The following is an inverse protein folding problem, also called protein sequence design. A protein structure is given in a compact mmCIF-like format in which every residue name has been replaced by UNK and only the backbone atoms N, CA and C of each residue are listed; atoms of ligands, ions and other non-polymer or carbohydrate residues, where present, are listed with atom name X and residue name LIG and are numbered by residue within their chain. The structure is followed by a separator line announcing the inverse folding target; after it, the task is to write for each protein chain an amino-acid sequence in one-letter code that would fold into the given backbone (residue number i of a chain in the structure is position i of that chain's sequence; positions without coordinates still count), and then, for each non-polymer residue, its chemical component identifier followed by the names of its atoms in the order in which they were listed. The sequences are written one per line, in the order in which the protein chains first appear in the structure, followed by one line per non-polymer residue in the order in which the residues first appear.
data_IF_102804901936
#
_entry.id   IF_102804901936
#
_cell.length_a   1.000
_cell.length_b   1.000
_cell.length_c   1.000
_cell.angle_alpha   90.00
_cell.angle_beta   90.00
_cell.angle_gamma   90.00
#
_symmetry.space_group_name_H-M   'P 1'
#
loop_
_entity.id
_entity.type
_entity.pdbx_description
1 polymer ?
#
# COMPACT_ATOMS: atom_id res chain seq x y z
N UNK A 1 13.60 -14.53 -21.98
CA UNK A 1 12.28 -14.39 -22.85
C UNK A 1 11.29 -13.98 -21.96
N UNK A 2 10.42 -15.05 -21.07
CA UNK A 2 9.44 -14.76 -20.54
C UNK A 2 9.04 -13.52 -19.72
N UNK A 3 10.32 -13.41 -18.50
CA UNK A 3 10.31 -12.12 -17.99
C UNK A 3 10.60 -10.26 -18.64
N UNK A 4 11.10 -10.54 -20.14
CA UNK A 4 10.99 -9.34 -20.88
C UNK A 4 9.63 -8.91 -21.54
N UNK A 5 9.20 -10.31 -21.86
CA UNK A 5 7.46 -10.21 -22.11
C UNK A 5 6.65 -9.77 -21.74
N UNK A 6 6.84 -9.83 -19.85
CA UNK A 6 6.02 -9.71 -18.75
C UNK A 6 6.17 -8.41 -18.45
N UNK A 7 7.19 -7.81 -18.34
CA UNK A 7 7.72 -6.50 -18.50
C UNK A 7 7.33 -5.36 -18.95
N UNK A 8 7.22 -5.82 -20.52
CA UNK A 8 6.91 -4.70 -22.04
C UNK A 8 5.11 -5.00 -21.67
N UNK A 9 4.39 -5.71 -21.44
CA UNK A 9 3.09 -6.04 -21.37
C UNK A 9 2.54 -4.95 -20.55
N UNK A 10 3.40 -5.65 -19.21
CA UNK A 10 3.02 -4.44 -17.74
C UNK A 10 3.21 -2.59 -18.20
N UNK A 11 4.58 -2.83 -18.77
CA UNK A 11 4.73 -0.94 -19.00
C UNK A 11 3.56 -0.49 -19.71
N UNK A 12 3.71 -1.13 -20.81
CA UNK A 12 2.22 -0.89 -21.88
C UNK A 12 0.81 -0.65 -21.71
N UNK A 13 0.60 -1.57 -20.57
CA UNK A 13 -0.88 -1.13 -19.80
C UNK A 13 -0.71 0.11 -18.74
N UNK A 14 0.25 0.19 -17.90
CA UNK A 14 0.38 0.92 -16.93
C UNK A 14 0.60 2.51 -18.02
N UNK A 15 1.35 2.77 -19.27
CA UNK A 15 1.25 3.88 -20.29
C UNK A 15 -0.24 4.00 -20.19
N UNK A 16 -1.30 3.34 -20.90
CA UNK A 16 -2.50 2.73 -21.50
C UNK A 16 -3.40 3.57 -20.75
N UNK A 17 -3.35 3.15 -19.09
CA UNK A 17 -4.72 3.06 -18.00
C UNK A 17 -4.00 4.36 -17.42
N UNK A 18 -2.78 4.94 -18.12
CA UNK A 18 -2.48 6.31 -17.15
C UNK A 18 -3.08 7.55 -18.21
N UNK A 19 -2.84 7.29 -19.70
CA UNK A 19 -3.35 8.38 -21.03
C UNK A 19 -5.33 8.42 -20.49
N UNK A 20 -5.50 7.36 -20.72
CA UNK A 20 -6.60 6.98 -21.42
C UNK A 20 -7.91 7.10 -20.29
N UNK A 21 -7.05 6.38 -19.28
CA UNK A 21 -8.51 5.80 -17.74
C UNK A 21 -8.35 4.31 -17.86
N UNK A 22 -8.35 3.56 -16.11
CA UNK A 22 -7.77 2.33 -16.05
C UNK A 22 -9.40 1.82 -16.55
N UNK A 23 -10.58 2.21 -16.47
CA UNK A 23 -11.82 1.85 -16.66
C UNK A 23 -12.31 1.74 -18.27
N UNK A 24 -11.64 2.74 -19.07
CA UNK A 24 -11.93 2.50 -20.40
C UNK A 24 -10.83 1.37 -21.39
N UNK A 25 -10.16 1.02 -20.77
CA UNK A 25 -8.75 0.20 -21.64
C UNK A 25 -9.10 -1.43 -21.04
N UNK A 26 -9.55 -2.15 -22.40
CA UNK A 26 -9.48 -3.78 -22.11
C UNK A 26 -7.84 -4.39 -22.09
N UNK A 27 -8.31 -5.51 -22.05
CA UNK A 27 -6.89 -6.64 -22.04
C UNK A 27 -6.61 -6.56 -23.60
N UNK A 28 -7.15 -6.43 -24.43
CA UNK A 28 -7.48 -6.45 -25.49
C UNK A 28 -6.53 -5.58 -26.43
N UNK A 29 -6.65 -4.36 -25.37
CA UNK A 29 -6.12 -2.62 -26.17
C UNK A 29 -4.74 -2.95 -25.96
N UNK A 30 -4.16 -3.51 -24.89
CA UNK A 30 -3.14 -4.06 -24.20
C UNK A 30 -2.54 -4.99 -24.82
N UNK A 31 -2.91 -5.91 -25.33
CA UNK A 31 -2.73 -6.77 -25.99
C UNK A 31 -2.06 -6.25 -27.15
N UNK A 32 -2.83 -5.49 -28.21
CA UNK A 32 -2.84 -4.93 -29.62
C UNK A 32 -1.89 -3.50 -29.47
N UNK A 33 -1.75 -3.13 -28.60
CA UNK A 33 -0.62 -1.89 -28.34
C UNK A 33 0.74 -2.65 -27.89
N UNK A 34 1.11 -3.93 -27.19
CA UNK A 34 1.95 -4.33 -26.77
C UNK A 34 2.32 -5.51 -27.77
N UNK A 35 1.80 -5.24 -29.14
CA UNK A 35 1.87 -6.47 -30.48
C UNK A 35 2.18 -7.92 -29.48
N UNK A 36 1.13 -8.22 -29.33
CA UNK A 36 0.99 -9.88 -28.71
C UNK A 36 0.24 -10.26 -29.22
N UNK A 37 -0.55 -11.64 -28.76
CA UNK A 37 -1.74 -12.14 -28.83
C UNK A 37 -2.48 -11.61 -27.80
N UNK A 38 -3.51 -11.88 -27.61
CA UNK A 38 -4.35 -11.35 -25.96
C UNK A 38 -3.94 -12.87 -25.38
N UNK A 39 -3.85 -14.08 -26.01
CA UNK A 39 -3.73 -15.00 -24.57
C UNK A 39 -2.23 -15.07 -24.52
N UNK A 40 -1.38 -14.21 -24.77
CA UNK A 40 -0.54 -13.94 -24.42
C UNK A 40 -0.13 -13.19 -22.76
N UNK A 41 -1.12 -12.51 -23.19
CA UNK A 41 -1.04 -11.55 -22.17
C UNK A 41 -2.18 -11.99 -20.79
N UNK A 42 -2.90 -13.30 -20.93
CA UNK A 42 -3.90 -14.14 -20.19
C UNK A 42 -3.05 -14.44 -19.57
N UNK A 43 -1.92 -15.03 -19.94
CA UNK A 43 -0.99 -16.18 -20.13
C UNK A 43 0.20 -15.94 -18.92
N UNK A 44 0.38 -14.44 -18.49
CA UNK A 44 1.15 -13.55 -17.65
C UNK A 44 0.67 -13.18 -16.84
N UNK A 45 -0.76 -12.37 -17.13
CA UNK A 45 -1.77 -11.34 -15.75
C UNK A 45 -3.18 -12.66 -15.84
N UNK A 46 -3.40 -13.05 -14.87
CA UNK A 46 -4.40 -13.33 -14.22
C UNK A 46 -6.00 -12.17 -14.44
N UNK A 47 -5.54 -11.21 -14.42
CA UNK A 47 -6.63 -10.52 -14.02
C UNK A 47 -6.04 -8.90 -14.85
N UNK A 48 -7.08 -8.24 -15.50
CA UNK A 48 -6.46 -6.53 -16.06
C UNK A 48 -6.07 -5.94 -14.28
N UNK A 49 -6.22 -6.09 -13.21
CA UNK A 49 -5.90 -5.14 -12.09
C UNK A 49 -3.91 -5.74 -12.19
N UNK A 50 -4.16 -7.24 -12.20
CA UNK A 50 -2.54 -7.83 -11.64
C UNK A 50 -1.64 -6.87 -12.87
N UNK A 51 -1.97 -6.43 -13.87
CA UNK A 51 -1.28 -5.80 -14.58
C UNK A 51 -0.87 -4.29 -14.60
N UNK A 52 -1.88 -3.78 -13.34
CA UNK A 52 -1.43 -2.15 -12.48
C UNK A 52 -0.12 -3.22 -11.58
N UNK A 53 -0.44 -4.04 -11.01
CA UNK A 53 -0.28 -4.83 -9.79
C UNK A 53 0.67 -5.62 -9.95
N UNK A 54 1.98 -5.63 -11.01
CA UNK A 54 2.75 -6.70 -11.77
C UNK A 54 4.10 -7.26 -10.69
N UNK A 55 4.25 -6.55 -9.87
CA UNK A 55 5.22 -6.22 -8.78
C UNK A 55 5.19 -6.82 -7.28
N UNK A 56 3.72 -7.27 -7.32
CA UNK A 56 2.54 -7.41 -5.67
C UNK A 56 3.76 -8.45 -5.37
N UNK A 57 3.62 -10.15 -5.95
CA UNK A 57 4.86 -11.30 -5.52
C UNK A 57 5.79 -10.66 -5.19
N UNK A 58 6.44 -9.72 -5.95
CA UNK A 58 7.48 -9.53 -5.49
C UNK A 58 7.83 -8.37 -3.92
N UNK A 59 6.92 -7.84 -3.67
CA UNK A 59 6.69 -6.77 -2.74
C UNK A 59 6.51 -7.94 -1.33
N UNK A 60 5.58 -8.96 -1.84
CA UNK A 60 5.07 -9.86 -0.10
C UNK A 60 6.67 -10.63 -0.06
N UNK A 61 7.27 -10.82 -1.02
CA UNK A 61 8.90 -12.25 -0.71
C UNK A 61 9.53 -10.51 -0.25
N UNK A 62 9.56 -9.65 -0.38
CA UNK A 62 10.86 -8.81 0.06
C UNK A 62 10.22 -8.51 1.35
N UNK A 63 9.14 -8.02 1.64
CA UNK A 63 8.48 -8.03 3.03
C UNK A 63 8.55 -9.39 4.20
N UNK A 64 8.18 -10.41 3.57
CA UNK A 64 8.39 -12.02 4.20
C UNK A 64 10.08 -12.32 4.22
N UNK A 65 10.71 -11.69 3.30
CA UNK A 65 12.46 -11.77 3.56
C UNK A 65 12.99 -10.80 4.53
N UNK A 66 12.38 -10.04 4.86
CA UNK A 66 12.93 -8.97 5.59
C UNK A 66 13.02 -9.46 7.26
N UNK A 67 12.12 -10.36 7.55
CA UNK A 67 12.23 -11.13 8.51
C UNK A 67 12.86 -12.80 8.85
N UNK A 68 12.54 -13.12 7.62
CA UNK A 68 12.94 -14.56 7.08
C UNK A 68 14.43 -14.57 7.23
N UNK A 69 14.72 -13.83 6.47
CA UNK A 69 16.61 -13.58 5.99
C UNK A 69 17.25 -12.45 6.80
N UNK A 70 16.63 -12.05 7.75
CA UNK A 70 17.29 -10.95 8.12
C UNK A 70 18.88 -11.85 8.90
N UNK A 71 19.74 -11.05 9.12
CA UNK A 71 20.92 -11.14 9.72
C UNK A 71 20.66 -11.40 11.10
N UNK A 72 21.58 -12.84 12.11
CA UNK A 72 21.23 -12.90 13.24
C UNK A 72 22.03 -11.63 13.94
N UNK A 73 22.18 -10.64 14.05
CA UNK A 73 22.71 -9.62 14.58
C UNK A 73 21.95 -8.32 14.70
N UNK A 74 21.05 -8.76 13.44
CA UNK A 74 19.73 -7.43 13.28
C UNK A 74 18.61 -7.84 14.30
N UNK A 75 18.27 -7.26 14.76
CA UNK A 75 16.57 -7.25 15.94
C UNK A 75 15.64 -7.60 14.35
N UNK A 76 14.28 -8.07 14.86
CA UNK A 76 13.25 -7.77 14.21
C UNK A 76 12.85 -6.47 14.14
N UNK A 77 12.76 -5.78 14.90
CA UNK A 77 12.55 -4.39 14.86
C UNK A 77 12.97 -3.34 13.57
N UNK A 78 14.33 -3.75 13.91
CA UNK A 78 15.22 -2.99 13.24
C UNK A 78 15.06 -3.64 11.73
N UNK A 79 14.95 -5.39 11.31
CA UNK A 79 14.58 -5.22 9.83
C UNK A 79 13.58 -5.01 9.26
N UNK A 80 12.24 -4.49 10.24
CA UNK A 80 11.16 -3.92 9.55
C UNK A 80 11.31 -2.51 9.38
N UNK A 81 11.71 -1.96 10.34
CA UNK A 81 12.14 -0.31 10.02
C UNK A 81 13.27 -0.46 8.91
N UNK A 82 14.41 -0.94 8.41
CA UNK A 82 14.47 -1.05 7.14
C UNK A 82 13.80 -1.15 5.79
N UNK A 83 12.83 -2.08 6.06
CA UNK A 83 12.44 -2.30 5.09
C UNK A 83 11.34 -0.94 4.82
N UNK A 84 10.63 -0.31 5.84
CA UNK A 84 9.74 0.55 5.66
C UNK A 84 10.62 1.57 5.15
N UNK A 85 11.93 1.77 5.91
CA UNK A 85 12.64 3.11 5.04
C UNK A 85 12.97 2.87 3.79
N UNK A 86 12.87 1.61 2.68
CA UNK A 86 13.34 0.90 1.88
C UNK A 86 12.04 1.66 0.85
N UNK A 87 11.14 1.58 1.84
CA UNK A 87 9.83 1.36 1.10
C UNK A 87 9.25 2.77 0.41
N UNK A 88 9.44 4.24 2.14
CA UNK A 88 9.78 5.49 1.72
C UNK A 88 10.22 6.14 0.74
N UNK A 89 11.54 4.79 0.43
CA UNK A 89 12.33 5.87 -1.11
C UNK A 89 12.03 5.79 -2.09
N UNK A 90 11.21 4.69 -2.14
CA UNK A 90 10.38 3.90 -3.21
C UNK A 90 9.27 5.12 -3.75
N UNK A 91 8.44 4.69 -2.55
CA UNK A 91 7.48 6.04 -2.77
C UNK A 91 7.19 7.09 -2.88
N UNK A 92 8.69 8.11 -2.53
CA UNK A 92 8.98 9.33 -2.74
C UNK A 92 9.15 9.46 -4.13
N UNK A 93 9.29 8.72 -5.20
CA UNK A 93 9.41 8.82 -6.32
C UNK A 93 8.31 9.15 -7.79
N UNK A 94 8.37 10.26 -8.46
CA UNK A 94 7.01 10.59 -9.32
C UNK A 94 6.65 9.59 -9.79
N UNK A 95 6.70 8.03 -10.40
CA UNK A 95 6.38 7.35 -10.54
C UNK A 95 5.13 6.53 -9.74
N UNK A 96 5.39 6.41 -8.54
CA UNK A 96 4.77 5.79 -7.50
C UNK A 96 3.73 7.25 -7.56
N UNK A 97 3.84 8.42 -7.72
CA UNK A 97 2.78 9.22 -7.39
C UNK A 97 1.67 9.19 -8.28
N UNK A 98 1.75 8.90 -9.40
CA UNK A 98 1.22 8.39 -10.36
C UNK A 98 0.73 6.86 -10.58
N UNK A 99 1.35 6.11 -10.28
CA UNK A 99 0.60 4.47 -10.25
C UNK A 99 -0.55 4.66 -8.87
N UNK A 100 -0.08 5.34 -7.56
CA UNK A 100 -1.16 6.06 -6.77
C UNK A 100 -2.64 6.38 -7.12
N UNK A 101 -2.15 7.79 -8.49
CA UNK A 101 -3.80 8.16 -9.06
C UNK A 101 -4.06 7.43 -9.78
N UNK A 102 -3.40 6.52 -10.24
CA UNK A 102 -4.20 5.62 -10.99
C UNK A 102 -5.10 4.49 -10.02
N UNK A 103 -4.61 4.37 -8.79
CA UNK A 103 -5.13 3.53 -8.39
C UNK A 103 -6.59 4.10 -7.73
N UNK A 104 -6.30 5.01 -6.78
CA UNK A 104 -7.38 5.82 -6.58
C UNK A 104 -8.29 6.27 -7.84
N UNK A 105 -8.57 6.34 -8.82
CA UNK A 105 -8.80 6.86 -9.84
C UNK A 105 -10.38 5.61 -9.95
N UNK A 106 -9.76 4.01 -10.07
CA UNK A 106 -10.89 2.93 -10.17
C UNK A 106 -11.39 2.60 -9.06
N UNK A 107 -12.33 1.93 -8.50
CA UNK A 107 -13.17 1.52 -7.56
C UNK A 107 -12.44 -0.19 -7.63
N UNK A 108 -12.31 -0.72 -9.19
CA UNK A 108 -11.77 -2.08 -9.15
C UNK A 108 -10.25 -1.93 -8.53
N UNK A 109 -9.43 -1.61 -8.74
CA UNK A 109 -8.17 -1.07 -8.38
C UNK A 109 -8.02 -0.81 -6.99
N UNK A 110 -8.53 0.37 -6.09
CA UNK A 110 -8.79 0.23 -4.87
C UNK A 110 -9.64 -1.05 -4.15
N UNK A 111 -10.18 -2.00 -4.69
CA UNK A 111 -10.52 -3.26 -4.60
C UNK A 111 -9.70 -4.13 -4.53
N UNK A 112 -8.99 -4.60 -5.20
CA UNK A 112 -7.53 -5.55 -5.30
C UNK A 112 -6.51 -4.96 -4.38
N UNK A 113 -6.15 -3.79 -4.90
CA UNK A 113 -4.99 -3.50 -3.24
C UNK A 113 -5.05 -3.52 -2.58
N UNK A 114 -6.44 -3.76 -1.58
CA UNK A 114 -6.94 -3.84 -0.26
C UNK A 114 -7.32 -5.29 0.06
N UNK A 115 -7.33 -6.20 -0.74
CA UNK A 115 -7.33 -7.63 -0.84
C UNK A 115 -5.75 -7.58 -0.64
N UNK A 116 -5.20 -7.49 -1.68
CA UNK A 116 -3.67 -7.30 -1.80
C UNK A 116 -2.78 -7.21 -0.37
N UNK A 117 -3.25 -6.17 0.45
CA UNK A 117 -3.03 -5.41 1.46
C UNK A 117 -2.92 -6.28 2.89
N UNK A 118 -4.59 -7.25 2.53
CA UNK A 118 -4.67 -8.60 3.51
C UNK A 118 -3.71 -9.24 3.07
N UNK A 119 -3.49 -10.18 2.21
CA UNK A 119 -2.70 -11.00 2.15
C UNK A 119 -1.39 -10.45 2.39
N UNK A 120 -0.71 -9.42 2.77
CA UNK A 120 0.64 -9.33 2.93
C UNK A 120 0.60 -8.77 4.47
N UNK A 121 -0.29 -8.75 5.00
CA UNK A 121 -0.65 -8.56 6.54
C UNK A 121 -0.37 -10.04 6.87
N UNK A 122 -1.41 -10.94 6.23
CA UNK A 122 -1.24 -12.36 6.98
C UNK A 122 -0.14 -13.12 6.47
N UNK A 123 0.54 -12.68 5.46
CA UNK A 123 2.38 -13.26 5.07
C UNK A 123 2.61 -12.62 6.15
N UNK A 124 3.14 -11.29 6.42
CA UNK A 124 4.12 -11.11 7.35
C UNK A 124 3.47 -11.06 8.43
N UNK A 125 2.45 -11.28 9.38
CA UNK A 125 1.96 -11.88 10.13
C UNK A 125 2.60 -13.46 10.66
N UNK A 126 2.54 -14.36 9.55
CA UNK A 126 2.76 -15.94 9.69
C UNK A 126 4.72 -15.27 9.82
N UNK A 127 5.40 -14.99 8.96
CA UNK A 127 6.73 -14.20 9.12
C UNK A 127 6.90 -13.88 10.60
N UNK A 128 6.65 -12.90 10.96
CA UNK A 128 7.01 -12.42 12.36
C UNK A 128 6.72 -13.25 13.28
N UNK A 129 5.63 -14.44 13.65
CA UNK A 129 5.16 -15.34 14.19
C UNK A 129 6.19 -16.61 14.46
N UNK A 130 6.81 -16.92 13.64
CA UNK A 130 8.25 -17.50 13.20
C UNK A 130 9.21 -17.03 13.46
N UNK A 131 9.40 -15.78 14.13
CA UNK A 131 10.87 -15.46 14.40
C UNK A 131 11.10 -15.80 16.05
N UNK A 132 12.56 -16.15 16.30
CA UNK A 132 12.75 -16.26 17.59
C UNK A 132 12.17 -15.14 18.54
N UNK A 133 12.25 -13.69 17.72
CA UNK A 133 12.04 -12.53 18.67
C UNK A 133 10.58 -12.42 18.64
N UNK A 134 10.13 -13.04 18.15
CA UNK A 134 8.20 -12.81 17.72
C UNK A 134 7.77 -12.43 19.22
N UNK A 135 6.81 -11.24 19.40
CA UNK A 135 5.91 -10.83 20.13
C UNK A 135 4.91 -12.21 20.95
N UNK A 136 4.93 -12.09 22.27
CA UNK A 136 4.68 -13.76 23.31
C UNK A 136 3.15 -13.43 22.77
N UNK A 137 2.41 -13.14 22.17
CA UNK A 137 1.01 -13.00 21.21
C UNK A 137 0.58 -12.73 19.86
N UNK A 138 -0.33 -13.62 19.65
CA UNK A 138 -0.87 -13.72 17.89
C UNK A 138 -0.86 -11.99 17.79
N UNK A 139 -1.90 -11.47 18.87
CA UNK A 139 -2.62 -10.38 18.78
C UNK A 139 -1.19 -9.29 18.25
N UNK A 140 -0.42 -9.24 19.38
CA UNK A 140 0.70 -8.16 19.46
C UNK A 140 1.77 -9.00 17.80
N UNK A 141 1.92 -9.87 17.26
CA UNK A 141 2.10 -10.40 16.10
C UNK A 141 1.32 -9.17 14.94
N UNK A 142 0.46 -9.56 15.17
CA UNK A 142 -0.70 -8.64 14.46
C UNK A 142 -0.78 -7.25 14.25
N UNK A 143 -0.90 -7.11 15.24
CA UNK A 143 -0.29 -5.22 15.78
C UNK A 143 1.24 -4.92 14.97
N UNK A 144 2.26 -5.73 15.19
CA UNK A 144 3.06 -5.02 14.12
C UNK A 144 3.14 -5.58 12.95
N UNK A 145 3.18 -6.33 12.59
CA UNK A 145 2.66 -6.40 10.98
C UNK A 145 1.47 -5.31 10.40
N UNK A 146 0.43 -4.75 11.07
CA UNK A 146 -0.27 -4.08 10.40
C UNK A 146 0.40 -2.72 10.74
N UNK A 147 1.26 -2.07 11.49
CA UNK A 147 1.88 -1.02 11.82
C UNK A 147 2.99 -0.38 10.32
N UNK A 148 3.81 -1.76 10.41
CA UNK A 148 4.50 -2.23 9.45
C UNK A 148 4.16 -1.51 8.31
N UNK A 149 2.53 -2.27 7.34
CA UNK A 149 2.04 -1.80 6.59
C UNK A 149 1.03 -0.70 6.15
N UNK A 150 0.56 0.16 7.66
CA UNK A 150 0.65 1.58 7.51
C UNK A 150 1.41 1.94 7.68
N UNK A 151 2.68 1.85 8.34
CA UNK A 151 3.67 3.09 7.81
C UNK A 151 4.44 2.59 6.00
N UNK A 152 3.57 2.03 5.07
CA UNK A 152 4.32 1.58 3.86
C UNK A 152 3.13 2.80 3.41
N UNK A 153 1.76 2.70 3.74
CA UNK A 153 0.19 3.38 3.06
C UNK A 153 1.00 4.77 3.43
N UNK A 154 1.40 5.44 4.55
CA UNK A 154 1.57 6.34 4.84
C UNK A 154 2.70 7.28 3.94
N UNK A 155 4.06 6.07 3.68
CA UNK A 155 4.67 6.64 2.72
C UNK A 155 4.27 7.36 1.95
N UNK A 156 3.47 6.00 1.09
CA UNK A 156 3.25 6.93 -0.42
C UNK A 156 1.71 7.50 -0.85
N UNK A 157 1.26 7.67 0.58
CA UNK A 157 0.24 8.77 0.41
C UNK A 157 0.74 10.47 0.52
N UNK A 158 0.23 10.52 -0.86
CA UNK A 158 0.23 12.13 -0.53
C UNK A 158 -0.37 12.67 0.50
N UNK A 159 0.49 14.22 1.07
CA UNK A 159 -0.29 14.55 2.04
C UNK A 159 -1.72 14.70 2.73
N UNK A 160 -2.55 15.09 1.31
CA UNK A 160 -4.32 14.62 2.01
C UNK A 160 -4.90 13.72 1.89
N UNK A 161 -4.16 12.92 1.87
CA UNK A 161 -4.66 11.55 2.22
C UNK A 161 -4.59 10.58 3.56
N UNK A 162 -4.69 11.43 4.78
CA UNK A 162 -4.77 10.99 6.14
C UNK A 162 -5.97 10.48 6.26
N UNK A 163 -6.37 9.06 6.57
CA UNK A 163 -7.48 8.77 6.87
C UNK A 163 -8.37 9.42 7.23
N UNK A 164 -10.04 9.60 7.52
CA UNK A 164 -11.06 10.40 7.61
C UNK A 164 -11.21 10.72 8.87
N UNK A 165 -10.95 9.49 9.33
CA UNK A 165 -10.91 9.65 11.13
C UNK A 165 -9.96 10.16 12.11
N UNK A 166 -8.61 10.86 11.16
CA UNK A 166 -8.05 11.62 12.10
C UNK A 166 -8.69 13.25 11.83
N UNK A 167 -8.93 13.76 10.60
CA UNK A 167 -10.13 14.78 10.94
C UNK A 167 -10.78 15.26 11.49
N UNK A 168 -11.92 13.93 12.15
CA UNK A 168 -12.56 14.23 13.17
C UNK A 168 -11.93 14.58 14.54
N UNK A 169 -11.15 13.60 14.84
CA UNK A 169 -10.56 13.94 16.15
C UNK A 169 -9.67 15.22 16.17
N UNK A 170 -9.84 16.49 15.25
CA UNK A 170 -9.27 17.24 15.52
C UNK A 170 -9.98 18.22 15.90
N UNK A 171 -11.64 18.38 15.78
CA UNK A 171 -12.25 19.02 15.37
C UNK A 171 -12.35 19.14 16.87
N UNK A 172 -11.83 19.65 18.11
CA UNK A 172 -12.40 19.40 19.62
C UNK A 172 -12.73 21.21 19.44
N UNK A 173 -13.89 20.85 19.78
CA UNK A 173 -15.08 21.77 20.58
C UNK A 173 -14.25 23.03 21.31
N UNK A 174 -14.33 24.06 20.82
CA UNK A 174 -14.10 25.53 21.59
C UNK A 174 -14.90 25.43 22.96
N UNK A 175 -13.82 24.84 24.05
CA UNK A 175 -14.34 24.67 25.46
C UNK A 175 -15.06 26.28 25.55
N UNK A 176 -16.18 25.74 25.95
CA UNK A 176 -17.16 26.89 26.83
C UNK A 176 -16.54 27.44 27.92
N UNK A 177 -15.94 28.72 27.64
CA UNK A 177 -15.62 29.63 28.91
C UNK A 177 -16.68 29.54 29.87
N UNK A 178 -16.55 29.80 30.97
CA UNK A 178 -17.59 30.05 32.39
C UNK A 178 -17.93 31.23 32.17
N UNK A 179 -18.88 31.63 32.29
CA UNK A 179 -19.46 33.03 32.09
C UNK A 179 -19.24 33.13 34.06
N UNK A 180 -18.84 34.36 34.01
CA UNK A 180 -18.30 35.05 35.62
C UNK A 180 -19.52 36.19 35.98
N UNK A 181 -20.42 34.86 36.69
CA UNK A 181 -21.41 35.71 36.93
C UNK A 181 -21.42 36.80 38.23
N UNK A 182 -21.50 38.16 37.21
CA UNK A 182 -20.89 39.35 38.00
C UNK A 182 -21.99 39.90 39.24
N UNK A 183 -21.49 40.21 40.22
CA UNK A 183 -21.88 40.20 41.52
C UNK A 183 -22.40 42.02 41.77
N UNK A 184 -23.80 41.76 41.51
CA UNK A 184 -24.04 43.11 41.78
C UNK A 184 -24.70 43.51 43.34
N UNK A 185 -23.72 44.16 43.65
CA UNK A 185 -23.94 44.69 44.96
C UNK A 185 -24.67 45.66 45.36
N UNK A 186 -26.01 45.86 45.69
CA UNK A 186 -26.77 46.79 45.59
C UNK A 186 -26.54 47.57 47.17
N UNK A 187 -26.68 48.79 47.17
CA UNK A 187 -27.01 49.40 48.33
C UNK A 187 -28.64 49.90 47.85
#
# INVERSE_FOLDING_TARGET
VKAATRNHIAEVALRLFTEHGYDKVGMRDVAEEADVAVTTVFAHFASKEALVFDQDEHHEERLVGAVANRSPDQSLLNALRAEVLNAVRWFSTPKSISFWTLVESSAALRGYASQMQARHEQALVSAIASDPEAPASATACRALARFTLDAYSLAGAPITRWPQWRKSSISSSPASRPQRAGSRRSR
#
